data_IF_749265530757
#
_entry.id   IF_749265530757
#
_cell.length_a   1.000
_cell.length_b   1.000
_cell.length_c   1.000
_cell.angle_alpha   90.00
_cell.angle_beta   90.00
_cell.angle_gamma   90.00
#
_symmetry.space_group_name_H-M   'P 1'
#
loop_
_entity.id
_entity.type
_entity.pdbx_description
1 polymer ?
#
# COMPACT_ATOMS: atom_id res chain seq x y z
N UNK A 1 22.17 -22.64 -24.14
CA UNK A 1 22.05 -21.18 -24.16
C UNK A 1 20.39 -20.68 -24.08
N UNK A 2 19.86 -21.20 -23.23
CA UNK A 2 18.82 -19.85 -23.47
C UNK A 2 18.55 -18.43 -23.50
N UNK A 3 18.20 -18.06 -24.63
CA UNK A 3 18.01 -16.42 -24.69
C UNK A 3 17.47 -16.09 -24.19
N UNK A 4 17.58 -15.61 -23.42
CA UNK A 4 16.99 -13.97 -22.39
C UNK A 4 16.22 -13.64 -23.36
N UNK A 5 14.83 -13.65 -23.16
CA UNK A 5 14.12 -12.67 -24.37
C UNK A 5 14.65 -11.19 -23.83
N UNK A 6 14.66 -10.31 -25.20
CA UNK A 6 15.07 -8.73 -25.15
C UNK A 6 14.03 -8.19 -23.93
N UNK A 7 14.78 -7.48 -23.18
CA UNK A 7 13.80 -6.79 -22.21
C UNK A 7 13.16 -5.75 -22.97
N UNK A 8 11.80 -5.65 -23.33
CA UNK A 8 11.35 -4.76 -23.75
C UNK A 8 11.15 -3.49 -22.98
N UNK A 9 11.31 -2.53 -24.04
CA UNK A 9 11.73 -1.00 -22.95
C UNK A 9 10.47 -0.85 -22.09
N UNK A 10 10.72 -0.56 -20.84
CA UNK A 10 10.17 -0.35 -19.44
C UNK A 10 8.55 0.59 -19.67
N UNK A 11 7.26 0.11 -19.73
CA UNK A 11 6.23 0.48 -20.37
C UNK A 11 5.36 1.40 -19.88
N UNK A 12 5.66 1.10 -18.03
CA UNK A 12 4.81 1.34 -17.23
C UNK A 12 4.18 3.26 -17.19
N UNK A 13 5.53 4.08 -17.58
CA UNK A 13 5.46 5.78 -17.68
C UNK A 13 4.44 6.15 -18.75
N UNK A 14 3.79 5.42 -19.51
CA UNK A 14 2.84 5.95 -20.67
C UNK A 14 1.71 6.31 -19.93
N UNK A 15 0.96 7.65 -20.22
CA UNK A 15 -0.35 8.16 -20.16
C UNK A 15 -1.39 7.62 -21.06
N UNK A 16 -2.85 7.64 -20.68
CA UNK A 16 -3.56 7.34 -22.02
C UNK A 16 -4.26 8.42 -22.08
N UNK A 17 -4.86 8.66 -23.02
CA UNK A 17 -6.00 9.99 -23.49
C UNK A 17 -7.14 9.60 -23.29
N UNK A 18 -7.15 9.28 -22.33
CA UNK A 18 -9.05 9.12 -21.28
C UNK A 18 -9.73 10.31 -20.99
N UNK A 19 -10.28 10.84 -21.36
CA UNK A 19 -11.02 11.79 -21.05
C UNK A 19 -12.23 11.95 -19.92
N UNK A 20 -12.33 11.87 -18.66
CA UNK A 20 -13.19 12.26 -17.81
C UNK A 20 -14.37 12.40 -18.13
N UNK A 21 -15.17 11.45 -17.53
CA UNK A 21 -16.70 12.00 -18.26
C UNK A 21 -17.37 12.95 -17.24
N UNK A 22 -16.49 13.10 -15.95
CA UNK A 22 -17.07 14.10 -14.67
C UNK A 22 -15.80 14.30 -13.88
N UNK A 23 -15.65 15.77 -13.94
CA UNK A 23 -14.10 16.12 -12.84
C UNK A 23 -14.44 16.96 -11.93
N UNK A 24 -14.07 16.71 -10.51
CA UNK A 24 -14.52 18.55 -9.88
C UNK A 24 -13.43 19.13 -10.31
N UNK A 25 -13.82 20.87 -9.70
CA UNK A 25 -12.58 21.83 -9.94
C UNK A 25 -11.51 21.53 -9.11
N UNK A 26 -10.30 22.55 -9.31
CA UNK A 26 -9.28 22.42 -8.80
C UNK A 26 -9.87 23.14 -7.27
N UNK A 27 -8.66 22.54 -5.97
CA UNK A 27 -9.33 22.86 -4.59
C UNK A 27 -9.75 22.53 -3.79
N UNK A 28 -9.54 22.26 -2.73
CA UNK A 28 -10.24 21.61 -1.78
C UNK A 28 -11.61 22.42 -0.91
N UNK A 29 -12.86 22.59 -1.29
CA UNK A 29 -13.85 23.47 -0.79
C UNK A 29 -14.90 22.84 0.03
N UNK A 30 -15.76 23.67 0.42
CA UNK A 30 -16.75 23.03 1.11
C UNK A 30 -17.86 22.26 -0.07
N UNK A 31 -17.97 22.83 -1.32
CA UNK A 31 -18.73 22.89 -2.43
C UNK A 31 -18.16 21.29 -3.34
N UNK A 32 -16.95 21.61 -3.52
CA UNK A 32 -16.42 20.08 -4.33
C UNK A 32 -16.81 18.73 -3.15
N UNK A 33 -16.19 18.93 -1.86
CA UNK A 33 -16.92 18.01 -0.72
C UNK A 33 -18.39 17.58 -1.07
N UNK A 34 -19.50 18.55 -1.48
CA UNK A 34 -20.79 18.07 -1.69
C UNK A 34 -21.21 17.57 -2.84
N UNK A 35 -20.57 17.95 -4.01
CA UNK A 35 -20.49 17.48 -5.08
C UNK A 35 -20.25 16.39 -5.25
N UNK A 36 -18.95 15.64 -4.30
CA UNK A 36 -18.73 14.38 -4.28
C UNK A 36 -19.78 13.87 -3.64
N UNK A 37 -20.38 14.12 -2.70
CA UNK A 37 -21.01 13.28 -1.93
C UNK A 37 -22.43 13.09 -2.87
N UNK A 38 -22.79 14.38 -3.41
CA UNK A 38 -23.99 14.01 -4.26
C UNK A 38 -23.91 13.18 -5.73
N UNK A 39 -22.74 13.56 -6.34
CA UNK A 39 -22.62 12.26 -7.32
C UNK A 39 -22.66 10.95 -6.99
N UNK A 40 -22.15 10.53 -5.61
CA UNK A 40 -22.17 9.31 -5.57
C UNK A 40 -23.44 8.30 -4.45
N UNK A 41 -24.32 9.61 -4.57
CA UNK A 41 -25.61 8.95 -4.28
C UNK A 41 -25.31 9.01 -2.26
N UNK A 42 -24.55 9.83 -1.82
CA UNK A 42 -24.68 9.03 -0.07
C UNK A 42 -25.66 9.50 0.65
N UNK A 43 -25.78 8.31 1.44
CA UNK A 43 -26.20 9.28 2.74
C UNK A 43 -26.42 10.11 3.26
N UNK A 44 -27.27 10.88 3.91
CA UNK A 44 -26.69 12.34 4.50
C UNK A 44 -25.52 12.37 5.80
N UNK A 45 -25.78 11.02 6.60
CA UNK A 45 -24.53 10.79 7.62
C UNK A 45 -23.49 10.69 7.05
N UNK A 46 -23.26 10.38 5.86
CA UNK A 46 -21.32 10.14 4.91
C UNK A 46 -21.35 11.76 4.68
N UNK A 47 -22.79 12.12 3.99
CA UNK A 47 -22.21 13.54 4.02
C UNK A 47 -21.44 15.10 4.97
N UNK A 48 -22.37 14.48 5.95
CA UNK A 48 -21.97 15.14 7.72
C UNK A 48 -20.50 14.99 7.86
N UNK A 49 -19.88 13.47 7.75
CA UNK A 49 -18.92 13.32 7.97
C UNK A 49 -17.98 13.28 7.53
N UNK A 50 -17.79 13.59 6.50
CA UNK A 50 -17.31 14.59 5.01
C UNK A 50 -16.85 15.85 5.44
N UNK A 51 -17.70 16.47 5.63
CA UNK A 51 -18.10 17.65 6.03
C UNK A 51 -16.99 18.52 7.26
N UNK A 52 -16.98 17.43 8.49
CA UNK A 52 -16.64 17.13 9.59
C UNK A 52 -15.06 16.97 9.39
N UNK A 53 -14.78 15.93 8.36
CA UNK A 53 -13.75 15.94 8.09
C UNK A 53 -12.71 16.94 7.60
N UNK A 54 -13.59 17.42 6.77
CA UNK A 54 -13.09 18.86 5.67
C UNK A 54 -12.55 19.99 7.04
N UNK A 55 -13.60 19.88 7.95
CA UNK A 55 -13.10 21.12 9.25
C UNK A 55 -12.15 20.66 9.80
N UNK A 56 -11.63 19.02 10.16
CA UNK A 56 -10.48 19.00 10.71
C UNK A 56 -9.34 19.22 9.95
N UNK A 57 -8.94 19.11 8.57
CA UNK A 57 -8.42 19.25 7.62
C UNK A 57 -7.98 20.59 7.83
N UNK A 58 -8.95 22.00 7.92
CA UNK A 58 -8.64 23.04 8.01
C UNK A 58 -8.34 23.36 9.47
N UNK A 59 -8.25 22.64 10.04
CA UNK A 59 -7.56 23.36 11.46
C UNK A 59 -6.21 22.02 11.70
N UNK A 60 -5.57 21.38 10.60
CA UNK A 60 -4.87 20.21 11.82
C UNK A 60 -3.80 21.11 10.56
N UNK A 61 -2.29 21.15 11.09
CA UNK A 61 -0.83 21.34 10.85
C UNK A 61 -0.40 20.12 9.97
N UNK A 62 -0.03 20.74 8.55
CA UNK A 62 0.75 19.40 8.63
C UNK A 62 2.02 18.82 9.66
N UNK A 63 2.36 17.80 9.78
CA UNK A 63 3.30 16.99 10.57
C UNK A 63 4.53 18.02 9.97
N UNK A 64 5.46 18.02 11.26
CA UNK A 64 6.99 18.88 11.33
C UNK A 64 8.26 17.84 11.06
N UNK A 65 8.09 16.37 11.31
CA UNK A 65 8.64 15.62 10.86
C UNK A 65 8.30 14.41 9.65
N UNK A 66 9.74 14.04 9.08
CA UNK A 66 9.45 13.31 8.08
C UNK A 66 10.19 14.29 6.98
N UNK A 67 9.72 13.37 5.71
CA UNK A 67 10.23 14.24 4.54
C UNK A 67 9.41 15.97 4.36
N UNK A 68 10.00 16.48 3.57
CA UNK A 68 9.35 17.89 3.30
C UNK A 68 8.14 17.38 2.48
N UNK A 69 6.96 17.98 2.82
CA UNK A 69 5.74 17.97 2.05
C UNK A 69 5.36 19.28 1.83
N UNK A 70 5.77 20.58 1.48
CA UNK A 70 5.74 22.14 1.68
C UNK A 70 5.56 22.46 0.13
N UNK A 71 5.94 20.97 -1.13
CA UNK A 71 5.55 21.41 -1.95
C UNK A 71 3.91 20.81 -2.56
N UNK A 72 3.48 20.38 -1.68
CA UNK A 72 2.06 19.81 -2.06
C UNK A 72 1.19 21.10 -1.79
N UNK A 73 0.38 21.20 -3.47
CA UNK A 73 -0.30 22.82 -3.40
C UNK A 73 -1.95 21.75 -3.40
N UNK A 74 -2.61 21.80 -2.28
CA UNK A 74 -3.75 21.49 -2.45
C UNK A 74 -4.72 21.58 -2.94
N UNK A 75 -4.34 23.42 -3.41
CA UNK A 75 -5.72 24.23 -3.81
C UNK A 75 -5.66 23.67 -5.68
N UNK A 76 -3.83 23.33 -6.27
CA UNK A 76 -4.13 22.55 -7.55
C UNK A 76 -4.51 21.20 -7.53
N UNK A 77 -5.10 20.87 -6.53
CA UNK A 77 -5.33 18.76 -6.81
C UNK A 77 -7.01 18.80 -7.22
N UNK A 78 -7.15 18.48 -7.86
CA UNK A 78 -8.30 17.38 -8.43
C UNK A 78 -8.39 16.48 -7.29
N UNK A 79 -9.53 16.51 -6.70
CA UNK A 79 -10.25 15.50 -5.55
C UNK A 79 -11.09 14.12 -6.04
N UNK A 80 -11.31 14.44 -7.38
CA UNK A 80 -12.05 13.54 -8.01
C UNK A 80 -12.67 13.52 -9.32
N UNK A 81 -12.32 12.69 -9.72
CA UNK A 81 -12.49 12.28 -11.46
C UNK A 81 -13.60 10.79 -11.98
N UNK A 82 -14.11 10.88 -12.70
CA UNK A 82 -14.53 9.57 -13.23
C UNK A 82 -14.27 9.49 -14.56
N UNK A 83 -14.65 8.53 -14.82
CA UNK A 83 -13.77 7.70 -16.41
C UNK A 83 -14.65 6.81 -16.85
N UNK A 84 -15.13 6.66 -15.94
CA UNK A 84 -17.23 5.62 -16.58
C UNK A 84 -18.22 5.66 -15.68
N UNK A 85 -19.27 5.74 -16.30
CA UNK A 85 -20.72 5.80 -15.80
C UNK A 85 -20.67 4.82 -14.53
N UNK A 86 -20.58 3.48 -14.99
CA UNK A 86 -20.54 1.96 -13.96
C UNK A 86 -19.32 1.31 -13.75
N UNK A 87 -19.06 0.21 -12.44
CA UNK A 87 -18.17 -0.80 -12.84
C UNK A 87 -18.68 -1.59 -13.65
N UNK A 88 -17.91 -2.06 -14.64
CA UNK A 88 -17.76 -3.42 -15.44
C UNK A 88 -18.01 -4.40 -14.61
N UNK A 89 -18.90 -5.70 -14.84
CA UNK A 89 -19.00 -6.80 -13.86
C UNK A 89 -18.17 -7.90 -14.71
N UNK A 90 -18.35 -7.92 -15.96
CA UNK A 90 -17.22 -8.68 -17.01
C UNK A 90 -16.16 -7.77 -17.54
N UNK A 91 -15.14 -7.97 -17.95
CA UNK A 91 -14.20 -7.52 -18.53
C UNK A 91 -13.86 -6.75 -20.09
N UNK A 92 -15.39 -7.57 -20.64
CA UNK A 92 -15.41 -7.11 -22.26
C UNK A 92 -16.60 -6.08 -21.90
N UNK A 93 -17.29 -5.87 -21.10
CA UNK A 93 -17.48 -4.08 -21.07
C UNK A 93 -16.97 -3.23 -20.25
N UNK A 94 -15.84 -3.38 -19.99
CA UNK A 94 -14.62 -2.54 -19.62
C UNK A 94 -14.58 -1.47 -20.72
N UNK A 95 -14.16 -0.27 -20.85
CA UNK A 95 -13.93 0.62 -22.20
C UNK A 95 -12.85 0.35 -22.91
N UNK A 96 -12.17 0.50 -23.74
CA UNK A 96 -11.29 -0.56 -24.28
C UNK A 96 -9.36 0.25 -24.00
N UNK A 97 -9.97 1.63 -24.35
CA UNK A 97 -8.63 2.07 -23.37
C UNK A 97 -8.17 2.21 -22.12
N UNK A 98 -9.19 1.64 -21.35
CA UNK A 98 -8.68 1.47 -20.04
C UNK A 98 -8.73 -0.25 -19.89
N UNK A 99 -8.94 -0.98 -20.77
CA UNK A 99 -8.65 -2.14 -20.84
C UNK A 99 -7.34 -2.61 -21.56
N UNK A 100 -6.64 -1.56 -22.40
CA UNK A 100 -5.43 -1.74 -22.69
C UNK A 100 -4.44 -0.83 -21.85
N UNK A 101 -5.01 -0.39 -21.12
CA UNK A 101 -3.83 0.27 -19.72
C UNK A 101 -3.64 -1.27 -19.06
N UNK A 102 -4.64 -1.73 -18.35
CA UNK A 102 -4.96 -2.44 -17.38
C UNK A 102 -3.76 -4.11 -17.95
N UNK A 103 -3.65 -4.06 -19.49
CA UNK A 103 -3.74 -5.31 -20.32
C UNK A 103 -2.02 -4.73 -20.02
N UNK A 104 -1.47 -3.61 -20.21
CA UNK A 104 -0.07 -2.88 -20.75
C UNK A 104 0.58 -3.20 -19.35
N UNK A 105 -0.09 -3.01 -18.35
CA UNK A 105 0.90 -3.16 -16.82
C UNK A 105 0.56 -4.52 -16.44
N UNK A 106 0.13 -5.48 -17.33
CA UNK A 106 0.34 -6.61 -16.92
C UNK A 106 -0.74 -7.84 -15.91
N UNK A 107 -2.19 -7.23 -16.16
CA UNK A 107 -3.33 -7.94 -15.77
C UNK A 107 -3.32 -9.37 -16.57
N UNK A 108 -2.86 -9.99 -16.90
CA UNK A 108 -3.39 -10.63 -17.91
C UNK A 108 -4.78 -11.98 -17.20
N UNK A 109 -5.01 -12.04 -18.37
CA UNK A 109 -6.78 -13.18 -18.14
C UNK A 109 -5.77 -14.02 -17.55
N UNK A 110 -4.93 -14.95 -17.73
CA UNK A 110 -4.90 -15.84 -16.91
C UNK A 110 -4.58 -15.63 -15.42
N UNK A 111 -4.39 -14.69 -15.20
CA UNK A 111 -4.30 -14.10 -13.68
C UNK A 111 -6.03 -14.12 -13.20
N UNK A 112 -6.37 -13.64 -14.13
CA UNK A 112 -8.08 -13.44 -13.28
C UNK A 112 -8.53 -14.51 -13.18
N UNK A 113 -8.29 -15.72 -14.03
CA UNK A 113 -9.05 -16.95 -14.29
C UNK A 113 -8.36 -17.81 -12.73
N UNK A 114 -7.14 -17.16 -12.54
CA UNK A 114 -7.07 -17.60 -11.23
C UNK A 114 -7.49 -17.55 -9.56
N UNK A 115 -7.53 -15.75 -9.68
CA UNK A 115 -7.93 -15.38 -8.65
C UNK A 115 -9.08 -15.64 -8.07
N UNK A 116 -9.26 -15.52 -6.75
CA UNK A 116 -10.67 -15.28 -6.10
C UNK A 116 -12.07 -14.59 -6.86
N UNK A 117 -11.39 -13.48 -6.40
CA UNK A 117 -11.83 -12.08 -7.23
C UNK A 117 -10.69 -11.07 -7.51
N UNK A 118 -11.04 -10.47 -8.81
CA UNK A 118 -10.38 -9.23 -9.24
C UNK A 118 -11.11 -8.05 -9.17
N UNK A 119 -10.41 -6.58 -9.16
CA UNK A 119 -11.18 -5.27 -9.39
C UNK A 119 -10.01 -4.46 -9.38
N UNK A 120 -10.62 -3.51 -10.41
CA UNK A 120 -9.87 -2.21 -10.95
C UNK A 120 -10.36 -1.34 -10.32
N UNK A 121 -9.76 -0.21 -10.44
CA UNK A 121 -9.92 1.34 -10.25
C UNK A 121 -8.77 1.98 -10.85
N UNK A 122 -9.51 2.73 -12.21
CA UNK A 122 -8.79 3.93 -12.35
C UNK A 122 -9.51 5.17 -12.31
N UNK A 123 -8.59 5.98 -11.86
CA UNK A 123 -8.92 7.62 -11.18
C UNK A 123 -9.32 7.11 -9.29
N UNK A 124 -10.85 7.99 -9.72
CA UNK A 124 -11.43 7.88 -8.18
C UNK A 124 -12.41 6.75 -8.14
N UNK A 125 -12.62 6.06 -9.31
CA UNK A 125 -13.94 5.07 -9.07
C UNK A 125 -13.29 3.42 -9.65
N UNK A 126 -13.80 2.40 -8.95
CA UNK A 126 -13.49 1.27 -9.91
C UNK A 126 -14.36 0.89 -11.34
N UNK A 127 -13.56 0.42 -12.06
CA UNK A 127 -14.04 0.23 -13.58
C UNK A 127 -14.47 -1.19 -13.78
N UNK A 128 -13.78 -1.86 -12.99
CA UNK A 128 -14.20 -3.29 -13.50
C UNK A 128 -14.29 -3.58 -11.66
N UNK A 129 -15.19 -4.78 -11.88
CA UNK A 129 -15.24 -6.03 -10.31
C UNK A 129 -15.82 -7.36 -10.72
N UNK A 130 -15.44 -8.42 -9.92
CA UNK A 130 -15.63 -9.60 -10.32
C UNK A 130 -15.41 -10.51 -9.24
N UNK A 131 -16.10 -11.41 -8.70
CA UNK A 131 -15.26 -12.41 -7.86
C UNK A 131 -16.29 -13.64 -8.33
N UNK A 132 -15.37 -15.01 -8.14
CA UNK A 132 -16.19 -16.40 -8.29
C UNK A 132 -17.22 -16.87 -7.66
N UNK A 133 -18.23 -16.96 -7.95
CA UNK A 133 -19.24 -17.69 -7.41
C UNK A 133 -19.42 -18.45 -6.56
N UNK A 134 -18.30 -19.07 -6.60
CA UNK A 134 -17.93 -20.77 -5.53
C UNK A 134 -17.66 -19.68 -3.74
N UNK A 135 -16.55 -18.90 -4.43
CA UNK A 135 -16.61 -17.37 -3.08
C UNK A 135 -17.75 -16.63 -2.34
N UNK A 136 -18.40 -16.26 -3.48
CA UNK A 136 -19.77 -15.61 -3.26
C UNK A 136 -21.15 -16.13 -2.47
N UNK A 137 -21.14 -17.95 -2.72
CA UNK A 137 -21.57 -18.37 -1.96
C UNK A 137 -21.47 -19.25 -0.54
N UNK A 138 -20.07 -18.59 -0.42
CA UNK A 138 -19.83 -18.31 1.31
C UNK A 138 -20.27 -17.70 2.07
N UNK A 139 -20.50 -16.47 1.85
CA UNK A 139 -20.92 -15.39 1.59
C UNK A 139 -19.92 -14.53 1.98
N UNK A 140 -18.84 -14.60 1.10
CA UNK A 140 -17.74 -13.32 1.43
C UNK A 140 -18.16 -12.06 0.51
N UNK A 141 -17.73 -11.05 1.22
CA UNK A 141 -18.62 -9.30 0.58
C UNK A 141 -16.82 -9.06 0.15
N UNK A 142 -16.76 -9.17 -1.21
CA UNK A 142 -15.63 -8.47 -2.19
C UNK A 142 -16.14 -7.39 -3.06
N UNK A 143 -15.99 -6.05 -2.73
CA UNK A 143 -16.90 -4.69 -3.86
C UNK A 143 -15.95 -4.18 -3.43
N UNK A 144 -16.26 -2.72 -4.08
CA UNK A 144 -15.85 -1.16 -3.92
C UNK A 144 -16.23 -0.80 -2.41
N UNK A 145 -15.62 0.20 -1.83
CA UNK A 145 -15.95 0.75 -0.39
C UNK A 145 -17.41 1.55 -0.99
N UNK A 146 -17.49 2.34 -1.56
CA UNK A 146 -18.99 3.30 -2.22
C UNK A 146 -20.02 2.44 -2.54
N UNK A 147 -19.78 0.97 -2.84
CA UNK A 147 -20.99 -0.24 -3.23
C UNK A 147 -21.28 -0.27 -1.53
N UNK A 148 -20.41 -0.79 -0.89
CA UNK A 148 -20.31 -1.28 0.45
C UNK A 148 -21.34 -0.44 1.21
N UNK A 149 -21.12 1.00 1.02
CA UNK A 149 -21.90 1.91 1.88
C UNK A 149 -23.31 1.83 2.21
N UNK A 150 -24.01 1.49 0.71
CA UNK A 150 -25.09 1.41 0.56
C UNK A 150 -25.69 -0.01 0.25
N UNK A 151 -25.09 -0.81 0.01
CA UNK A 151 -25.08 -2.40 0.07
C UNK A 151 -25.05 -2.84 1.64
N UNK A 152 -24.08 -2.83 2.08
CA UNK A 152 -24.12 -3.33 3.34
C UNK A 152 -23.51 -1.88 4.95
N UNK A 153 -25.06 -1.29 4.63
CA UNK A 153 -24.48 0.12 5.95
C UNK A 153 -24.21 -0.39 7.38
N UNK A 154 -24.60 -1.60 7.66
CA UNK A 154 -24.73 -1.74 9.28
C UNK A 154 -22.56 -2.38 9.68
N UNK A 155 -22.58 -2.98 8.65
CA UNK A 155 -21.16 -3.54 8.81
C UNK A 155 -20.52 -2.17 8.62
N UNK A 156 -20.41 -1.69 7.52
CA UNK A 156 -19.46 -0.59 7.16
C UNK A 156 -19.72 0.84 8.04
N UNK A 157 -20.74 1.37 9.00
CA UNK A 157 -21.22 1.77 10.17
C UNK A 157 -20.58 1.21 11.07
N UNK A 158 -20.27 0.28 11.84
CA UNK A 158 -19.43 -0.05 12.71
C UNK A 158 -18.38 -0.44 12.40
N UNK A 159 -17.64 -0.34 11.63
CA UNK A 159 -15.91 -0.44 11.38
C UNK A 159 -15.45 0.78 10.80
N UNK A 160 -16.07 1.30 9.82
CA UNK A 160 -15.74 2.45 8.54
C UNK A 160 -15.26 3.58 9.51
N UNK A 161 -13.78 4.22 9.25
CA UNK A 161 -12.90 5.16 10.44
C UNK A 161 -12.95 4.89 11.76
N UNK A 162 -12.99 3.59 12.36
CA UNK A 162 -12.88 3.52 13.67
C UNK A 162 -11.11 3.11 13.73
N UNK A 163 -10.70 2.51 13.51
CA UNK A 163 -9.14 2.92 13.45
C UNK A 163 -8.26 3.81 13.12
N UNK A 164 -8.75 4.38 11.91
CA UNK A 164 -7.96 5.79 11.32
C UNK A 164 -9.31 6.94 11.02
N UNK A 165 -9.68 7.71 11.85
CA UNK A 165 -10.75 8.77 12.47
C UNK A 165 -9.40 10.14 12.09
N UNK A 166 -11.12 11.14 11.20
CA UNK A 166 -10.38 12.34 10.59
C UNK A 166 -9.16 12.76 11.35
N UNK A 167 -9.77 12.47 12.72
CA UNK A 167 -8.62 13.72 13.98
C UNK A 167 -7.27 12.65 14.01
N UNK A 168 -7.02 11.99 13.45
CA UNK A 168 -5.44 11.20 13.21
C UNK A 168 -3.95 11.70 12.85
N UNK A 169 -4.31 12.55 11.67
CA UNK A 169 -3.66 13.25 11.17
C UNK A 169 -4.45 14.12 10.11
N UNK A 170 -2.96 15.32 9.22
CA UNK A 170 -4.03 15.99 8.25
C UNK A 170 -4.18 15.27 7.19
N UNK A 171 -3.76 14.57 6.82
CA UNK A 171 -4.04 13.08 5.62
C UNK A 171 -5.18 12.57 5.53
N UNK A 172 -5.40 12.02 6.92
CA UNK A 172 -6.36 11.11 7.04
C UNK A 172 -7.92 11.88 7.38
N UNK A 173 -7.57 13.48 7.70
CA UNK A 173 -8.73 14.04 7.55
C UNK A 173 -9.00 14.12 6.04
N UNK A 174 -7.98 14.97 5.43
CA UNK A 174 -7.84 14.72 3.85
C UNK A 174 -8.95 13.69 2.94
N UNK A 175 -8.51 12.57 3.55
CA UNK A 175 -8.90 11.33 2.78
C UNK A 175 -10.34 11.47 3.47
N UNK A 176 -10.37 11.37 4.39
CA UNK A 176 -12.04 11.13 5.19
C UNK A 176 -12.95 12.19 4.52
N UNK A 177 -12.33 13.89 4.16
CA UNK A 177 -13.21 14.47 3.60
C UNK A 177 -13.47 13.96 1.79
N UNK A 178 -12.54 13.55 1.43
CA UNK A 178 -12.81 13.38 -0.13
C UNK A 178 -12.37 11.62 -0.78
N UNK A 179 -12.80 10.98 0.05
CA UNK A 179 -12.80 9.32 -0.19
C UNK A 179 -13.20 8.88 -1.09
N UNK A 180 -12.82 7.90 -2.15
CA UNK A 180 -13.73 7.51 -3.29
C UNK A 180 -12.72 6.19 -3.88
N UNK A 181 -13.62 5.00 -3.60
CA UNK A 181 -13.35 3.82 -4.17
C UNK A 181 -12.61 3.76 -2.60
N UNK A 182 -11.83 2.53 -3.03
CA UNK A 182 -11.07 1.39 -2.25
C UNK A 182 -11.83 0.06 -2.51
N UNK A 183 -11.29 -0.52 -1.25
CA UNK A 183 -11.80 -1.98 -1.30
C UNK A 183 -12.41 -2.55 -0.13
N UNK A 184 -13.86 -3.12 -0.05
CA UNK A 184 -14.45 -3.76 1.13
C UNK A 184 -14.22 -4.85 0.82
N UNK A 185 -13.86 -6.15 2.02
CA UNK A 185 -13.72 -7.37 2.29
C UNK A 185 -14.58 -7.59 3.41
N UNK A 186 -15.74 -8.61 3.67
CA UNK A 186 -16.24 -9.52 4.73
C UNK A 186 -15.84 -10.65 4.62
N UNK A 187 -15.45 -11.17 5.08
CA UNK A 187 -15.05 -12.75 5.37
C UNK A 187 -15.95 -13.50 6.72
N UNK A 188 -17.33 -14.53 6.15
CA UNK A 188 -17.64 -14.80 7.30
C UNK A 188 -16.60 -15.29 8.53
N UNK A 189 -17.72 -15.82 9.54
CA UNK A 189 -16.54 -16.84 10.57
C UNK A 189 -16.73 -18.03 9.93
N UNK A 190 -15.29 -18.29 10.02
CA UNK A 190 -14.95 -19.96 10.04
C UNK A 190 -14.97 -20.27 8.23
N UNK A 191 -14.80 -19.44 7.32
CA UNK A 191 -14.37 -19.14 6.14
C UNK A 191 -12.87 -18.93 5.59
N UNK A 192 -12.21 -19.73 4.92
CA UNK A 192 -10.92 -19.49 4.53
C UNK A 192 -11.30 -19.72 2.65
N UNK A 193 -10.32 -17.97 2.59
CA UNK A 193 -10.23 -17.76 1.33
C UNK A 193 -9.04 -18.05 1.25
N UNK A 194 -8.87 -19.08 0.34
CA UNK A 194 -7.01 -19.95 -0.08
C UNK A 194 -6.50 -19.29 -1.70
N UNK A 195 -7.21 -18.85 -2.10
CA UNK A 195 -6.93 -18.04 -3.02
C UNK A 195 -6.75 -16.25 -3.24
N UNK A 196 -5.74 -15.74 -3.14
CA UNK A 196 -6.07 -14.33 -3.08
C UNK A 196 -7.23 -13.24 -3.93
N UNK A 197 -7.76 -12.17 -3.11
CA UNK A 197 -8.38 -11.45 -3.90
C UNK A 197 -7.48 -10.23 -4.21
N UNK A 198 -7.66 -9.46 -5.16
CA UNK A 198 -6.71 -8.81 -5.68
C UNK A 198 -7.50 -7.41 -6.50
N UNK A 199 -6.62 -6.31 -5.94
CA UNK A 199 -7.04 -4.88 -6.52
C UNK A 199 -6.16 -4.10 -7.09
N UNK A 200 -6.27 -3.39 -8.54
CA UNK A 200 -5.32 -2.58 -8.75
C UNK A 200 -5.96 -1.07 -9.03
N UNK A 201 -4.68 -0.58 -8.64
CA UNK A 201 -5.09 0.73 -8.52
C UNK A 201 -4.13 1.55 -10.04
N UNK A 202 -5.19 2.71 -10.46
CA UNK A 202 -4.15 3.14 -11.15
C UNK A 202 -4.54 4.92 -11.53
N UNK A 203 -3.97 5.61 -11.43
CA UNK A 203 -3.65 7.34 -11.20
C UNK A 203 -3.18 7.03 -12.94
N UNK A 204 -4.16 8.02 -13.93
CA UNK A 204 -3.45 8.41 -15.49
C UNK A 204 -3.69 9.99 -15.86
N UNK A 205 -4.24 10.59 -14.88
CA UNK A 205 -4.39 12.29 -14.88
C UNK A 205 -3.62 13.13 -14.05
N UNK A 206 -3.24 14.16 -14.97
CA UNK A 206 -1.90 15.20 -14.47
C UNK A 206 -2.71 16.19 -13.11
N UNK A 207 -2.33 16.39 -12.04
CA UNK A 207 -2.72 17.07 -10.75
C UNK A 207 -4.08 16.93 -9.97
N UNK A 208 -3.68 15.22 -10.44
CA UNK A 208 -5.13 14.39 -9.48
C UNK A 208 -4.56 13.83 -8.52
N UNK A 209 -5.49 13.87 -7.74
CA UNK A 209 -5.31 13.36 -6.66
C UNK A 209 -5.97 11.82 -6.47
N UNK A 210 -5.69 10.86 -5.88
CA UNK A 210 -6.24 9.45 -5.40
C UNK A 210 -6.25 9.20 -3.91
N UNK A 211 -7.87 9.12 -3.37
CA UNK A 211 -8.16 9.23 -2.18
C UNK A 211 -8.40 7.97 -2.14
N UNK A 212 -8.55 6.43 -2.29
CA UNK A 212 -8.97 5.46 -1.94
C UNK A 212 -9.20 5.27 -0.23
N UNK A 213 -10.39 4.34 -0.20
CA UNK A 213 -10.08 4.00 1.59
C UNK A 213 -10.36 2.22 1.70
N UNK A 214 -9.72 1.55 1.85
CA UNK A 214 -10.32 0.49 1.91
C UNK A 214 -10.33 -0.30 3.25
N UNK A 215 -11.41 -1.58 3.17
CA UNK A 215 -11.95 -1.92 4.70
C UNK A 215 -11.87 -3.13 5.16
N UNK A 216 -11.46 -3.68 5.58
CA UNK A 216 -10.89 -5.10 5.40
C UNK A 216 -11.98 -5.98 7.03
N UNK A 217 -13.04 -6.68 7.13
CA UNK A 217 -12.82 -7.75 7.95
C UNK A 217 -13.34 -8.96 7.80
N UNK A 218 -12.10 -9.72 8.97
CA UNK A 218 -12.40 -11.01 8.94
C UNK A 218 -12.57 -11.42 9.96
N UNK A 219 -13.85 -12.27 9.80
CA UNK A 219 -14.41 -12.74 11.09
C UNK A 219 -14.29 -13.81 11.89
N UNK A 220 -14.38 -14.40 12.49
CA UNK A 220 -13.75 -15.66 13.82
C UNK A 220 -13.10 -16.66 13.26
N UNK A 221 -12.25 -17.00 13.37
CA UNK A 221 -11.53 -18.16 12.58
C UNK A 221 -11.74 -18.12 11.23
N UNK A 222 -11.68 -17.06 10.26
CA UNK A 222 -12.31 -16.95 8.74
C UNK A 222 -10.51 -16.29 8.44
N UNK A 223 -9.93 -16.76 7.36
CA UNK A 223 -9.02 -16.18 6.60
C UNK A 223 -9.28 -15.76 5.10
N UNK A 224 -8.02 -14.48 4.93
CA UNK A 224 -7.84 -14.07 3.18
C UNK A 224 -6.56 -13.49 2.83
N UNK A 225 -6.09 -13.56 2.04
CA UNK A 225 -4.62 -12.95 1.41
C UNK A 225 -5.26 -11.80 0.60
N UNK A 226 -5.51 -10.52 0.48
CA UNK A 226 -5.56 -9.46 -0.53
C UNK A 226 -4.48 -8.96 -0.96
N UNK A 227 -4.42 -9.03 -2.48
CA UNK A 227 -3.44 -8.23 -2.78
C UNK A 227 -3.65 -6.99 -3.62
N UNK A 228 -2.73 -5.97 -3.71
CA UNK A 228 -3.14 -4.91 -4.06
C UNK A 228 -1.91 -4.56 -5.01
N UNK A 229 -2.12 -4.10 -6.38
CA UNK A 229 -0.92 -3.09 -6.94
C UNK A 229 -1.89 -1.77 -7.42
N UNK A 230 -0.60 -0.78 -7.14
CA UNK A 230 -0.76 0.29 -7.49
C UNK A 230 0.56 1.00 -8.93
N UNK A 231 0.42 1.84 -9.59
CA UNK A 231 0.97 2.17 -10.20
C UNK A 231 0.21 4.15 -11.21
N UNK A 232 1.42 4.44 -10.97
CA UNK A 232 0.69 5.99 -12.53
C UNK A 232 1.68 5.79 -13.30
N UNK A 233 1.72 6.96 -14.40
CA UNK A 233 2.21 7.98 -15.31
C UNK A 233 3.07 8.36 -14.98
N UNK A 234 4.53 8.67 -15.34
CA UNK A 234 5.15 10.00 -15.29
C UNK A 234 4.76 11.27 -15.68
N UNK A 235 4.62 12.58 -14.82
CA UNK A 235 3.90 13.48 -15.30
C UNK A 235 4.94 14.77 -14.80
N UNK A 236 4.56 15.93 -15.43
CA UNK A 236 5.70 17.07 -14.99
C UNK A 236 5.11 17.64 -13.69
N UNK A 237 4.17 17.60 -13.50
CA UNK A 237 3.30 17.99 -12.12
C UNK A 237 2.97 16.74 -10.79
N UNK A 238 3.19 17.44 -9.60
CA UNK A 238 2.93 16.35 -8.47
C UNK A 238 1.77 16.32 -8.69
N UNK A 239 1.56 14.51 -8.32
CA UNK A 239 0.48 13.74 -8.15
C UNK A 239 0.44 13.30 -6.58
N UNK A 240 -0.62 13.49 -5.90
CA UNK A 240 -0.99 13.02 -4.55
C UNK A 240 -1.91 11.49 -4.54
N UNK A 241 -1.26 10.50 -3.74
CA UNK A 241 -1.53 9.51 -3.80
C UNK A 241 -1.96 9.83 -2.01
N UNK A 242 -2.82 9.49 -1.13
CA UNK A 242 -3.12 9.95 0.22
C UNK A 242 -4.45 8.55 0.76
N UNK A 243 -4.29 7.48 0.46
CA UNK A 243 -4.55 6.25 1.00
C UNK A 243 -4.95 5.72 2.23
N UNK A 244 -5.99 5.35 2.68
CA UNK A 244 -6.16 4.70 4.32
C UNK A 244 -6.90 3.14 4.03
N UNK A 245 -6.46 2.40 4.93
CA UNK A 245 -6.31 1.02 4.82
C UNK A 245 -6.78 0.53 6.34
N UNK A 246 -7.73 0.48 6.90
CA UNK A 246 -8.46 -0.55 7.95
C UNK A 246 -8.69 -2.11 8.24
N UNK A 247 -7.98 -2.74 8.97
CA UNK A 247 -8.38 -4.29 8.75
C UNK A 247 -8.81 -4.50 10.18
N UNK A 248 -9.49 -5.12 10.14
CA UNK A 248 -9.85 -6.11 11.64
C UNK A 248 -10.01 -7.24 11.55
N UNK A 249 -8.95 -8.00 12.64
CA UNK A 249 -8.77 -9.70 12.15
C UNK A 249 -9.36 -10.07 13.47
N UNK A 250 -10.75 -10.68 13.58
CA UNK A 250 -11.19 -11.26 14.94
C UNK A 250 -10.89 -12.33 15.01
N UNK A 251 -11.10 -12.98 16.44
CA UNK A 251 -10.63 -14.05 16.97
C UNK A 251 -10.40 -15.20 15.96
N UNK A 252 -8.80 -15.79 16.67
CA UNK A 252 -8.29 -17.15 15.62
C UNK A 252 -8.81 -17.09 13.86
N UNK A 253 -8.83 -15.80 13.65
CA UNK A 253 -8.84 -15.12 11.81
C UNK A 253 -7.15 -15.05 11.97
N UNK A 254 -7.17 -14.97 10.63
CA UNK A 254 -6.04 -14.87 9.79
C UNK A 254 -5.89 -13.65 8.41
N UNK A 255 -5.00 -12.61 8.63
CA UNK A 255 -5.33 -11.40 7.68
C UNK A 255 -4.05 -11.37 6.63
N UNK A 256 -3.78 -11.83 5.38
CA UNK A 256 -2.28 -10.91 4.89
C UNK A 256 -3.31 -10.00 4.06
N UNK A 257 -2.05 -8.87 3.90
CA UNK A 257 -2.27 -7.86 3.17
C UNK A 257 -1.06 -7.80 2.29
N UNK A 258 -1.13 -7.73 1.08
CA UNK A 258 -0.13 -7.77 0.41
C UNK A 258 0.53 -6.29 -0.89
N UNK A 259 1.51 -5.69 -1.13
CA UNK A 259 0.96 -4.58 -1.50
C UNK A 259 2.41 -4.36 -2.85
N UNK A 260 2.52 -3.93 -3.73
CA UNK A 260 3.48 -3.65 -4.25
C UNK A 260 2.83 -2.11 -4.83
N UNK A 261 3.70 -1.39 -4.83
CA UNK A 261 3.30 0.02 -5.29
C UNK A 261 4.61 0.22 -6.29
N UNK A 262 4.44 0.96 -7.63
CA UNK A 262 5.24 1.34 -8.13
C UNK A 262 4.96 2.68 -9.02
N UNK A 263 4.85 3.78 -8.39
CA UNK A 263 4.86 5.02 -8.61
C UNK A 263 5.91 6.01 -9.34
N UNK A 264 5.30 6.69 -10.05
CA UNK A 264 6.05 7.41 -11.23
C UNK A 264 6.99 8.42 -9.80
N UNK A 265 8.08 9.14 -10.41
CA UNK A 265 8.89 10.86 -9.48
C UNK A 265 8.30 11.85 -9.22
N UNK A 266 6.86 11.77 -9.71
CA UNK A 266 6.01 12.67 -9.46
C UNK A 266 5.16 12.71 -8.30
N UNK A 267 4.97 11.80 -7.57
CA UNK A 267 3.74 10.86 -7.11
C UNK A 267 4.37 11.22 -5.23
N UNK A 268 3.45 11.81 -4.81
CA UNK A 268 3.32 11.86 -2.97
C UNK A 268 2.64 11.07 -2.69
N UNK A 269 3.25 9.96 -1.68
CA UNK A 269 2.34 8.31 -1.46
C UNK A 269 2.74 8.40 -0.05
N UNK A 270 1.65 8.85 0.17
CA UNK A 270 0.95 9.27 1.91
C UNK A 270 -0.23 8.93 2.10
N UNK A 271 0.38 7.40 2.65
CA UNK A 271 -0.81 6.39 3.08
C UNK A 271 -0.95 5.92 4.30
N UNK A 272 -2.05 5.77 5.10
CA UNK A 272 -2.35 5.44 6.36
C UNK A 272 -2.46 4.07 6.44
N UNK A 273 -2.26 2.96 7.64
CA UNK A 273 -2.33 1.76 7.15
C UNK A 273 -2.46 1.36 8.77
N UNK A 274 -4.17 0.65 9.03
CA UNK A 274 -3.65 0.24 10.31
C UNK A 274 -4.45 -1.17 10.47
N UNK A 275 -4.17 -2.20 11.41
CA UNK A 275 -4.89 -3.22 11.66
C UNK A 275 -5.31 -3.15 13.04
N UNK A 276 -5.99 -4.18 13.52
CA UNK A 276 -6.41 -4.68 14.49
C UNK A 276 -6.95 -6.10 14.57
N UNK A 277 -6.27 -6.80 15.39
CA UNK A 277 -5.63 -8.13 16.11
C UNK A 277 -6.07 -8.38 17.27
N UNK A 278 -7.45 -9.33 17.15
CA UNK A 278 -8.13 -10.24 18.19
C UNK A 278 -7.13 -10.86 18.90
N UNK A 279 -8.10 -11.40 19.93
CA UNK A 279 -7.58 -12.99 20.74
C UNK A 279 -6.98 -13.99 19.89
N UNK A 280 -6.14 -14.59 19.76
CA UNK A 280 -5.49 -15.66 18.73
C UNK A 280 -4.93 -15.03 17.44
N UNK A 281 -5.44 -13.98 16.84
CA UNK A 281 -5.50 -13.62 15.40
C UNK A 281 -4.22 -13.30 15.31
N UNK A 282 -3.99 -13.36 13.66
CA UNK A 282 -2.79 -13.34 13.06
C UNK A 282 -2.65 -11.80 11.76
N UNK A 283 -1.99 -10.73 11.79
CA UNK A 283 -2.39 -9.74 10.66
C UNK A 283 -0.73 -9.89 9.86
N UNK A 284 -0.77 -9.89 8.98
CA UNK A 284 0.67 -9.62 8.27
C UNK A 284 0.38 -8.71 7.17
N UNK A 285 1.66 -7.78 7.33
CA UNK A 285 1.75 -6.92 6.47
C UNK A 285 3.42 -7.36 5.04
N UNK A 286 2.62 -7.39 4.16
CA UNK A 286 4.06 -7.41 3.19
C UNK A 286 3.88 -6.45 1.82
N UNK A 287 4.68 -5.56 1.82
CA UNK A 287 4.84 -4.33 1.13
C UNK A 287 6.18 -3.92 1.07
N UNK A 288 5.54 -3.92 -0.61
CA UNK A 288 6.90 -3.35 -1.78
C UNK A 288 6.55 -1.99 -2.16
N UNK A 289 7.34 -0.95 -1.84
CA UNK A 289 7.56 0.26 -1.80
C UNK A 289 8.55 0.55 -3.48
N UNK A 290 8.59 1.38 -4.33
CA UNK A 290 9.03 1.52 -5.29
C UNK A 290 8.77 3.24 -6.05
N UNK A 291 9.91 3.70 -6.75
CA UNK A 291 9.39 5.03 -7.08
C UNK A 291 8.98 6.28 -6.41
N UNK A 292 8.01 6.91 -6.62
CA UNK A 292 7.30 7.81 -5.75
C UNK A 292 8.54 8.88 -5.71
N UNK A 293 7.92 10.31 -6.04
CA UNK A 293 8.91 11.48 -5.19
C UNK A 293 9.13 11.46 -3.82
N UNK A 294 8.16 11.16 -2.85
CA UNK A 294 8.30 10.69 -1.71
C UNK A 294 7.00 10.03 -1.05
N UNK A 295 7.44 8.87 -0.46
CA UNK A 295 6.78 7.79 0.05
C UNK A 295 6.63 7.68 1.85
N UNK A 296 5.85 8.18 2.45
CA UNK A 296 5.28 7.74 3.67
C UNK A 296 4.55 6.71 4.67
N UNK A 297 4.79 6.01 4.78
CA UNK A 297 4.02 4.66 4.94
C UNK A 297 4.45 3.76 5.93
N UNK A 298 3.66 3.75 7.24
CA UNK A 298 3.85 3.32 8.28
C UNK A 298 2.62 2.40 8.78
N UNK A 299 2.69 1.05 8.08
CA UNK A 299 1.47 -0.05 8.44
C UNK A 299 1.59 -0.63 10.10
N UNK A 300 0.49 -0.37 10.21
CA UNK A 300 0.50 -0.38 12.63
C UNK A 300 -0.42 -1.79 12.52
N UNK A 301 -0.31 -2.70 13.75
CA UNK A 301 -1.13 -3.20 14.11
C UNK A 301 -1.16 -3.17 15.75
N UNK A 302 -2.78 -2.96 15.84
CA UNK A 302 -3.23 -3.52 16.80
C UNK A 302 -3.11 -4.35 18.07
N UNK A 303 -2.15 -5.53 18.27
CA UNK A 303 -2.58 -6.80 19.17
C UNK A 303 -3.40 -6.78 20.40
N UNK A 304 -4.69 -6.32 20.49
CA UNK A 304 -5.96 -6.35 21.56
C UNK A 304 -6.39 -7.38 22.07
N UNK A 305 -5.98 -8.46 21.23
CA UNK A 305 -6.56 -9.92 21.97
C UNK A 305 -5.46 -10.65 22.38
N UNK A 306 -5.36 -10.99 23.86
CA UNK A 306 -3.98 -12.86 24.09
C UNK A 306 -4.09 -13.25 22.87
N UNK A 307 -2.05 -13.37 22.51
CA UNK A 307 -1.56 -14.39 21.73
C UNK A 307 -2.14 -13.88 20.34
N UNK A 308 -2.37 -12.59 19.75
CA UNK A 308 -2.22 -11.72 19.00
C UNK A 308 -1.06 -11.97 18.32
N UNK A 309 -0.70 -11.78 16.67
CA UNK A 309 0.08 -11.53 16.34
C UNK A 309 0.18 -10.92 14.96
N UNK A 310 1.62 -10.10 15.11
CA UNK A 310 1.53 -9.07 13.55
C UNK A 310 3.15 -9.32 12.84
N UNK A 311 2.77 -9.10 11.71
CA UNK A 311 3.78 -9.05 11.09
C UNK A 311 4.11 -8.30 10.02
N UNK A 312 5.01 -7.75 9.65
CA UNK A 312 5.81 -6.51 8.72
C UNK A 312 6.77 -7.65 8.23
N UNK A 313 6.30 -7.47 6.53
CA UNK A 313 7.94 -7.94 6.02
C UNK A 313 7.49 -6.80 4.63
N UNK A 314 9.04 -5.67 4.68
CA UNK A 314 8.87 -4.58 3.63
C UNK A 314 10.13 -4.33 2.68
N UNK A 315 10.12 -3.76 1.81
CA UNK A 315 11.33 -3.66 1.19
C UNK A 315 10.72 -2.19 0.36
N UNK A 316 11.73 -1.24 0.51
CA UNK A 316 11.67 0.24 -0.18
C UNK A 316 13.06 -0.05 -0.77
N UNK A 317 12.76 0.74 -2.33
CA UNK A 317 14.03 1.43 -2.98
C UNK A 317 14.29 2.36 -3.36
N UNK A 318 14.86 3.22 -3.27
CA UNK A 318 14.98 4.73 -3.79
C UNK A 318 15.75 5.11 -4.61
N UNK A 319 15.66 5.71 -5.89
CA UNK A 319 16.65 6.20 -6.47
C UNK A 319 16.63 7.59 -6.68
N UNK A 320 17.34 7.99 -7.93
CA UNK A 320 17.23 9.94 -7.99
C UNK A 320 16.17 10.74 -7.59
N UNK A 321 16.57 11.33 -6.85
CA UNK A 321 15.14 12.76 -6.41
C UNK A 321 14.15 11.39 -5.58
N UNK A 322 14.60 10.28 -4.79
CA UNK A 322 13.29 9.92 -4.26
C UNK A 322 13.46 9.58 -2.86
N UNK A 323 12.64 9.71 -2.23
CA UNK A 323 12.89 9.74 -0.50
C UNK A 323 11.47 8.49 -0.11
N UNK A 324 11.72 7.43 0.29
CA UNK A 324 11.21 5.75 0.94
C UNK A 324 11.14 6.53 2.29
N UNK A 325 10.37 6.77 2.84
CA UNK A 325 10.61 7.17 4.71
C UNK A 325 9.30 6.34 5.21
N UNK A 326 9.67 5.05 5.19
CA UNK A 326 8.59 3.70 5.57
C UNK A 326 9.09 2.66 6.79
N UNK A 327 7.95 2.13 7.65
CA UNK A 327 8.61 1.31 8.69
C UNK A 327 7.15 0.60 9.10
N UNK A 328 7.04 0.57 10.25
CA UNK A 328 6.13 0.16 10.86
C UNK A 328 5.56 -0.24 12.59
N UNK A 329 4.59 -0.03 12.99
CA UNK A 329 4.62 0.14 14.19
C UNK A 329 3.48 -1.15 14.95
N UNK A 330 3.86 -1.70 15.86
CA UNK A 330 3.77 -2.70 17.01
C UNK A 330 2.96 -2.27 17.73
N UNK A 331 1.23 -2.31 18.19
CA UNK A 331 1.01 -2.09 19.44
C UNK A 331 1.05 -2.84 20.39
N UNK A 332 1.43 -3.89 21.49
CA UNK A 332 1.12 -4.63 21.98
C UNK A 332 0.09 -4.40 23.59
N UNK A 333 -1.07 -4.28 23.27
CA UNK A 333 -2.49 -3.99 24.12
C UNK A 333 -2.49 -5.34 25.40
N UNK A 334 -2.33 -6.61 25.14
CA UNK A 334 -2.86 -7.62 25.41
C UNK A 334 -1.48 -8.36 25.98
N UNK A 335 -1.89 -9.65 26.97
CA UNK A 335 -1.14 -10.70 27.25
C UNK A 335 -0.43 -11.24 26.06
N UNK A 336 0.88 -12.27 26.26
CA UNK A 336 1.58 -13.17 25.34
C UNK A 336 1.23 -13.16 23.60
N UNK A 337 1.42 -11.55 23.19
CA UNK A 337 1.10 -10.99 22.27
C UNK A 337 2.86 -11.00 21.53
N UNK A 338 3.08 -11.38 20.10
CA UNK A 338 4.05 -11.19 19.38
C UNK A 338 4.22 -10.79 18.01
N UNK A 339 5.08 -10.06 17.61
CA UNK A 339 5.56 -8.99 16.59
C UNK A 339 6.81 -9.48 15.80
N UNK A 340 6.91 -9.54 14.56
CA UNK A 340 7.98 -9.56 13.77
C UNK A 340 7.94 -8.32 12.62
N UNK A 341 9.19 -7.49 12.66
CA UNK A 341 9.61 -6.72 11.54
C UNK A 341 10.70 -7.07 10.80
N UNK A 342 10.71 -7.23 9.65
CA UNK A 342 11.68 -6.87 8.85
C UNK A 342 11.54 -5.76 7.77
N UNK A 343 12.65 -5.33 7.23
CA UNK A 343 12.57 -4.48 6.26
C UNK A 343 13.86 -4.22 5.44
N UNK A 344 13.91 -4.17 4.69
CA UNK A 344 14.87 -4.22 3.48
C UNK A 344 14.88 -3.02 3.09
N UNK A 345 15.90 -2.42 2.88
CA UNK A 345 15.98 -1.02 2.41
C UNK A 345 17.41 -0.59 0.75
N UNK A 346 16.76 -0.02 -0.04
CA UNK A 346 18.17 -0.12 -0.83
C UNK A 346 18.01 1.34 -1.45
N UNK A 347 19.32 2.35 -1.39
CA UNK A 347 19.49 3.54 -1.80
C UNK A 347 20.28 3.75 -2.69
N UNK A 348 19.94 4.59 -4.09
CA UNK A 348 21.03 4.41 -5.12
C UNK A 348 21.09 5.93 -6.09
N UNK A 349 21.82 6.42 -6.27
CA UNK A 349 21.77 7.25 -7.21
C UNK A 349 21.39 8.62 -6.16
N UNK A 350 21.84 8.63 -5.04
CA UNK A 350 21.16 9.95 -4.43
C UNK A 350 20.03 10.04 -4.05
N UNK A 351 19.48 8.76 -3.69
CA UNK A 351 18.45 8.35 -2.93
C UNK A 351 18.51 8.20 -1.97
N UNK A 352 17.32 8.79 -0.73
CA UNK A 352 17.25 8.72 0.52
C UNK A 352 15.98 7.32 0.94
N UNK A 353 16.39 6.22 1.86
CA UNK A 353 15.45 5.61 2.55
C UNK A 353 16.01 5.65 4.16
N UNK A 354 14.48 5.79 4.77
CA UNK A 354 14.46 6.32 6.17
C UNK A 354 13.63 4.74 6.63
N UNK A 355 14.01 4.36 7.34
CA UNK A 355 13.16 3.14 8.33
C UNK A 355 12.43 4.21 10.08
N UNK A 356 11.56 4.78 9.74
CA UNK A 356 10.59 4.61 11.02
C UNK A 356 9.30 3.57 11.96
N UNK A 357 10.52 2.80 12.92
CA UNK A 357 9.43 1.62 13.57
C UNK A 357 9.29 1.99 14.83
N UNK A 358 8.05 1.74 15.95
CA UNK A 358 7.28 1.72 17.00
C UNK A 358 7.13 0.62 17.54
N UNK A 359 7.76 0.40 18.52
CA UNK A 359 7.05 -0.82 19.81
C UNK A 359 6.71 -0.08 20.92
N UNK A 360 5.44 -0.43 21.03
CA UNK A 360 4.54 0.09 22.06
C UNK A 360 4.52 -1.50 23.06
N UNK A 361 4.82 -1.79 24.38
CA UNK A 361 4.40 -2.50 24.92
C UNK A 361 3.42 -1.62 26.13
N UNK A 362 1.89 -2.15 26.20
CA UNK A 362 1.23 -1.66 26.82
C UNK A 362 1.24 -2.34 28.29
N UNK A 363 0.65 -1.62 29.50
CA UNK A 363 0.61 -1.95 30.72
C UNK A 363 0.27 -3.51 31.03
N UNK A 364 -0.65 -4.13 30.38
CA UNK A 364 -1.63 -5.66 29.95
C UNK A 364 -1.09 -6.59 29.15
N UNK A 365 0.38 -6.40 28.90
CA UNK A 365 1.32 -7.20 27.41
C UNK A 365 2.12 -8.00 27.78
N UNK A 366 2.02 -8.72 29.26
CA UNK A 366 3.02 -9.34 29.97
C UNK A 366 3.19 -10.63 28.86
N UNK A 367 4.60 -11.30 28.63
CA UNK A 367 4.70 -12.16 28.05
C UNK A 367 4.88 -12.01 26.41
N UNK A 368 4.58 -10.60 26.51
CA UNK A 368 4.55 -10.35 25.11
C UNK A 368 6.30 -10.24 24.15
N UNK A 369 6.17 -10.77 23.09
CA UNK A 369 8.03 -10.26 22.75
C UNK A 369 7.74 -9.46 21.28
N UNK A 370 8.66 -8.82 20.62
CA UNK A 370 8.72 -8.49 19.56
C UNK A 370 10.31 -8.30 18.90
N UNK A 371 10.32 -8.70 17.58
CA UNK A 371 11.95 -8.90 16.90
C UNK A 371 11.78 -7.92 15.37
N UNK A 372 12.96 -6.92 15.46
CA UNK A 372 12.80 -6.05 14.38
C UNK A 372 14.09 -6.26 14.17
N UNK A 373 14.06 -6.11 12.57
CA UNK A 373 15.58 -6.30 11.87
C UNK A 373 15.32 -5.16 10.68
N UNK A 374 16.27 -4.50 10.24
CA UNK A 374 16.43 -3.42 9.62
C UNK A 374 17.44 -3.80 9.43
N UNK A 375 17.87 -3.54 7.82
CA UNK A 375 18.81 -3.82 6.98
C UNK A 375 18.46 -3.35 5.76
N UNK A 376 19.82 -2.37 5.39
CA UNK A 376 20.06 -1.02 4.36
C UNK A 376 21.09 -1.55 3.25
N UNK A 377 20.73 -1.24 2.22
CA UNK A 377 22.29 -1.21 1.02
C UNK A 377 22.39 0.00 0.66
N UNK A 378 23.40 0.80 1.07
CA UNK A 378 23.66 1.61 0.36
C UNK A 378 24.56 2.07 -1.06
N UNK A 379 24.44 2.11 -2.25
CA UNK A 379 25.22 2.18 -3.38
C UNK A 379 26.19 2.65 -3.65
N UNK A 380 25.94 3.94 -3.35
CA UNK A 380 27.13 4.72 -3.46
C UNK A 380 27.28 5.82 -2.62
N UNK A 381 28.11 7.11 -2.81
CA UNK A 381 28.32 7.88 -1.67
C UNK A 381 27.46 9.29 -1.36
N UNK A 382 26.51 9.56 -1.90
CA UNK A 382 25.33 10.47 -2.30
C UNK A 382 24.39 10.16 -1.65
N UNK A 383 23.69 8.85 -1.57
CA UNK A 383 22.21 8.45 -1.20
C UNK A 383 22.59 8.41 0.18
N UNK A 384 21.33 8.28 1.01
CA UNK A 384 21.28 8.35 2.74
C UNK A 384 20.10 7.27 3.05
N UNK A 385 20.28 7.26 4.39
CA UNK A 385 19.71 6.10 5.26
C UNK A 385 19.89 6.58 6.48
N UNK A 386 18.66 6.55 7.15
CA UNK A 386 18.44 7.05 8.84
C UNK A 386 17.48 5.66 9.19
N UNK A 387 17.75 5.10 10.46
CA UNK A 387 17.03 4.33 10.90
C UNK A 387 16.60 5.00 12.16
N UNK A 388 15.38 5.07 12.75
CA UNK A 388 14.40 6.17 13.76
C UNK A 388 14.21 4.68 14.61
N UNK A 389 14.32 4.62 15.51
CA UNK A 389 13.32 3.67 16.33
C UNK A 389 12.59 4.41 17.46
N UNK A 390 11.85 3.56 17.91
CA UNK A 390 10.88 4.21 18.91
C UNK A 390 10.28 3.45 19.79
N UNK A 391 10.67 2.90 20.67
CA UNK A 391 10.25 1.99 21.73
C UNK A 391 9.74 2.43 22.86
N UNK A 392 8.49 1.80 23.52
CA UNK A 392 7.54 2.46 24.71
C UNK A 392 7.47 1.08 25.17
N UNK A 393 8.22 1.16 26.58
CA UNK A 393 7.86 -0.10 27.24
C UNK A 393 7.04 -0.14 28.87
N UNK A 394 5.96 -0.78 28.84
CA UNK A 394 4.90 0.06 30.47
C UNK A 394 4.83 -1.13 30.94
N UNK A 395 5.53 -2.44 30.87
CA UNK A 395 5.74 -3.97 31.24
C UNK A 395 6.82 -4.17 31.20
N UNK A 396 7.63 -4.71 32.35
CA UNK A 396 8.77 -5.10 32.31
C UNK A 396 9.11 -6.97 32.39
N UNK A 397 7.72 -7.22 32.05
CA UNK A 397 7.61 -8.91 31.39
C UNK A 397 7.92 -9.13 30.26
N UNK A 398 8.60 -8.32 29.20
CA UNK A 398 8.31 -8.40 28.06
C UNK A 398 9.66 -8.80 27.23
N UNK A 399 9.89 -8.78 26.06
CA UNK A 399 11.34 -9.03 25.45
C UNK A 399 11.44 -8.47 23.90
N UNK A 400 11.99 -7.41 23.38
CA UNK A 400 12.34 -6.70 22.42
C UNK A 400 13.79 -6.75 21.65
N UNK A 401 13.88 -7.46 20.54
CA UNK A 401 15.38 -7.43 19.94
C UNK A 401 15.07 -6.42 18.20
N UNK A 402 16.07 -5.91 18.79
CA UNK A 402 16.44 -5.04 17.59
C UNK A 402 17.65 -5.01 16.90
N UNK A 403 17.64 -5.07 15.65
CA UNK A 403 18.89 -5.05 14.89
C UNK A 403 18.99 -4.10 13.69
N UNK A 404 19.75 -3.14 13.47
CA UNK A 404 19.72 -2.32 12.15
C UNK A 404 21.34 -2.61 11.45
N UNK A 405 20.82 -2.49 10.30
CA UNK A 405 22.40 -2.56 10.06
C UNK A 405 22.62 -1.90 8.72
N UNK A 406 23.10 -0.35 8.29
CA UNK A 406 23.56 -0.13 7.27
C UNK A 406 24.96 -0.52 6.83
N UNK A 407 24.63 -1.02 5.30
CA UNK A 407 26.28 -1.39 4.71
C UNK A 407 26.44 -0.91 3.15
N UNK A 408 27.43 -0.22 2.42
CA UNK A 408 27.83 -0.66 1.05
C UNK A 408 27.68 -1.99 0.56
N UNK A 409 27.37 -2.28 -0.84
CA UNK A 409 27.85 -3.28 -1.30
C UNK A 409 29.22 -3.73 -1.08
N UNK A 410 29.54 -5.08 -0.62
CA UNK A 410 30.43 -5.38 -0.09
C UNK A 410 31.34 -5.59 -2.07
N UNK A 411 32.52 -4.82 -1.54
CA UNK A 411 33.70 -5.03 -2.64
C UNK A 411 34.07 -6.35 -2.62
N UNK A 412 34.36 -7.14 -1.45
CA UNK A 412 34.82 -8.66 -1.73
C UNK A 412 33.77 -9.83 -2.73
N UNK A 413 32.57 -9.33 -2.24
CA UNK A 413 31.43 -10.02 -3.16
C UNK A 413 31.46 -9.68 -4.26
N UNK A 414 31.55 -8.35 -4.83
CA UNK A 414 32.05 -7.44 -6.17
C UNK A 414 33.07 -8.24 -6.71
N UNK A 415 34.15 -8.18 -6.42
CA UNK A 415 35.57 -8.59 -7.43
C UNK A 415 35.38 -10.20 -6.75
N UNK A 416 34.74 -11.07 -6.41
CA UNK A 416 34.77 -12.45 -6.44
C UNK A 416 33.41 -12.97 -7.42
N UNK A 417 32.75 -12.37 -7.83
CA UNK A 417 31.87 -12.66 -8.88
C UNK A 417 31.54 -12.18 -10.41
N UNK A 418 32.96 -10.79 -10.14
CA UNK A 418 33.78 -10.71 -11.36
C UNK A 418 34.59 -11.35 -11.57
N UNK A 419 35.61 -11.94 -10.82
CA UNK A 419 36.20 -12.61 -11.03
C UNK A 419 35.84 -14.66 -11.61
N UNK A 420 34.28 -14.85 -11.53
CA UNK A 420 33.63 -15.46 -12.18
C UNK A 420 33.30 -15.25 -14.01
N UNK A 421 33.63 -13.71 -14.40
CA UNK A 421 33.00 -13.54 -15.25
C UNK A 421 31.89 -12.47 -15.40
N UNK A 422 31.31 -12.19 -14.40
CA UNK A 422 30.23 -11.45 -14.55
C UNK A 422 30.45 -9.71 -14.93
N UNK A 423 30.19 -9.02 -15.02
CA UNK A 423 30.24 -7.69 -15.09
C UNK A 423 29.75 -7.20 -13.68
N UNK A 424 30.38 -5.42 -13.63
CA UNK A 424 30.11 -5.04 -12.25
C UNK A 424 28.83 -4.91 -12.40
N UNK A 425 28.11 -4.78 -13.54
CA UNK A 425 26.47 -4.40 -13.00
C UNK A 425 26.00 -5.59 -12.86
N UNK A 426 26.12 -6.90 -13.31
CA UNK A 426 25.55 -8.11 -13.23
C UNK A 426 25.97 -8.32 -12.11
N UNK A 427 27.38 -8.52 -11.53
CA UNK A 427 27.50 -8.78 -10.20
C UNK A 427 26.75 -7.99 -9.08
N UNK A 428 26.34 -6.67 -9.32
CA UNK A 428 25.78 -5.90 -8.29
C UNK A 428 24.09 -6.45 -8.14
N UNK A 429 23.69 -6.70 -9.67
CA UNK A 429 22.23 -6.76 -9.76
C UNK A 429 21.76 -8.39 -8.83
N UNK A 430 22.99 -9.55 -9.18
CA UNK A 430 23.16 -10.50 -7.97
C UNK A 430 23.29 -10.36 -6.62
N UNK A 431 23.42 -9.39 -6.22
CA UNK A 431 23.76 -9.17 -4.63
C UNK A 431 22.65 -8.11 -4.27
N UNK A 432 22.00 -7.72 -4.89
CA UNK A 432 20.71 -6.98 -4.59
C UNK A 432 19.50 -8.18 -4.77
N UNK A 433 19.56 -8.82 -5.78
CA UNK A 433 18.38 -9.87 -6.00
C UNK A 433 18.31 -11.04 -4.86
N UNK A 434 19.66 -10.82 -4.48
CA UNK A 434 19.57 -11.91 -3.07
C UNK A 434 19.38 -11.38 -1.96
N UNK A 435 19.78 -9.77 -1.63
CA UNK A 435 19.30 -9.40 -0.44
C UNK A 435 17.72 -9.06 -0.31
N UNK A 436 17.07 -9.00 -1.65
CA UNK A 436 15.19 -8.65 -1.37
C UNK A 436 14.78 -10.28 -1.88
N UNK A 437 15.49 -11.52 -2.15
CA UNK A 437 14.90 -12.61 -2.37
C UNK A 437 13.82 -13.05 -1.17
N UNK A 438 14.31 -12.56 0.24
CA UNK A 438 13.18 -13.29 1.24
C UNK A 438 11.49 -12.95 1.05
N UNK A 439 11.70 -11.04 0.32
CA UNK A 439 10.48 -10.24 0.40
C UNK A 439 10.03 -11.39 -0.83
N UNK A 440 10.57 -11.48 -2.06
CA UNK A 440 9.82 -11.83 -3.20
C UNK A 440 9.77 -13.71 -3.07
N UNK A 441 9.82 -14.43 -2.33
CA UNK A 441 9.41 -15.70 -2.12
C UNK A 441 8.39 -15.45 -1.30
N UNK A 442 7.60 -14.45 -0.56
CA UNK A 442 6.34 -13.92 -0.06
C UNK A 442 5.35 -13.71 -1.02
N UNK A 443 5.63 -13.08 -1.67
CA UNK A 443 5.06 -12.64 -3.15
C UNK A 443 4.12 -13.81 -3.96
N UNK A 444 3.12 -14.02 -4.57
CA UNK A 444 2.30 -14.46 -5.20
C UNK A 444 3.26 -14.22 -6.69
N UNK A 445 3.68 -15.51 -7.13
CA UNK A 445 4.51 -15.77 -8.36
C UNK A 445 4.94 -14.83 -9.92
N UNK A 446 3.43 -13.77 -9.51
CA UNK A 446 3.57 -13.13 -10.86
C UNK A 446 4.07 -11.78 -10.40
N UNK A 447 3.46 -11.50 -9.03
CA UNK A 447 4.15 -10.38 -8.50
C UNK A 447 5.78 -10.50 -8.32
N UNK A 448 6.01 -11.47 -7.64
CA UNK A 448 7.73 -11.47 -7.66
C UNK A 448 7.98 -11.74 -8.83
N UNK A 449 7.76 -11.94 -9.96
CA UNK A 449 8.67 -11.75 -11.41
C UNK A 449 8.94 -10.36 -11.96
N UNK A 450 7.34 -9.51 -11.62
CA UNK A 450 7.30 -7.89 -11.86
C UNK A 450 8.70 -7.50 -10.98
N UNK A 451 8.50 -7.98 -9.50
CA UNK A 451 9.04 -6.64 -8.58
C UNK A 451 10.49 -7.03 -8.97
N UNK A 452 10.88 -8.42 -9.25
CA UNK A 452 12.17 -9.05 -9.88
C UNK A 452 12.56 -7.69 -11.07
N UNK A 453 11.70 -7.82 -11.66
CA UNK A 453 12.17 -7.20 -13.45
C UNK A 453 11.91 -5.50 -13.06
N UNK A 454 11.34 -5.13 -11.96
CA UNK A 454 10.96 -3.50 -11.83
C UNK A 454 12.75 -3.12 -11.19
N UNK A 455 13.02 -3.94 -10.24
CA UNK A 455 14.42 -4.31 -9.68
C UNK A 455 15.52 -3.88 -10.44
N UNK A 456 15.74 -5.00 -11.47
CA UNK A 456 16.59 -5.01 -12.56
C UNK A 456 16.75 -3.68 -13.23
N UNK A 457 15.54 -3.08 -14.16
CA UNK A 457 15.43 -1.61 -14.48
C UNK A 457 15.76 -0.84 -13.59
N UNK A 458 15.46 -0.60 -11.96
CA UNK A 458 16.11 0.54 -11.63
C UNK A 458 17.57 -0.17 -11.50
N UNK A 459 18.25 -1.09 -11.38
CA UNK A 459 19.80 -1.00 -11.43
C UNK A 459 20.49 -0.94 -13.14
N UNK A 460 19.78 -1.42 -13.78
CA UNK A 460 20.18 -0.53 -15.57
C UNK A 460 20.60 0.76 -15.90
N UNK A 461 19.35 1.35 -15.07
CA UNK A 461 19.55 3.09 -15.18
C UNK A 461 21.17 3.43 -14.68
N UNK A 462 22.28 2.87 -14.30
CA UNK A 462 22.98 2.71 -13.43
C UNK A 462 24.33 2.95 -14.46
N UNK A 463 24.35 2.62 -15.89
CA UNK A 463 25.68 3.02 -16.74
C UNK A 463 25.07 3.92 -17.87
N UNK A 464 25.08 5.30 -17.77
CA UNK A 464 25.26 6.10 -18.00
C UNK A 464 26.61 7.08 -17.70
#
# INVERSE_FOLDING_TARGET
>A
MSTVPELEEYQFGFHDDVKPIFSTGNGLTEDVVREISRKKEEPEWMLEFRLKSLEQFNKMAMQEWGPDLSDIDFEKIKYFQRASDKPARDWDDVPDKIKETFEKIGIPEAERAYLAGASAQYESEVVYHNMKEEFQKLGIIFTDTDSALKEYPDIFKKYFAKLVPPTDNKLAALNSAVWSGGTFIYVPKGVRVDVPLQTYFRINAENTGQFERTLIIVDEGASVHYVEGCTAPTYTSNSLHAAIVEIFTHKDAYTRYTTIQNWSDNVYNLVTKRAKAYEGATVEWIDGNLGAKTTMKYPSVYLDGKGARGTMLSIAFAGENQIQDTGAKMIHNAPNTSSSIVSKSIAKDGGEVNYRGQVTFGKDSAGSISHIECDTIIMDDKSKSDTIPFNEIHNSQVALEHEAKVSKISEEQLYYLMSRGLTEVEATEMIVMGFVEPFTKELPMEYAVELNRLISYEMEGSVG
#
